data_IF_498488456546
#
_entry.id   IF_498488456546
#
_cell.length_a   1.000
_cell.length_b   1.000
_cell.length_c   1.000
_cell.angle_alpha   90.00
_cell.angle_beta   90.00
_cell.angle_gamma   90.00
#
_symmetry.space_group_name_H-M   'P 1'
#
loop_
_entity.id
_entity.type
_entity.pdbx_description
1 polymer ?
#
# COMPACT_ATOMS: atom_id res chain seq x y z
N UNK A 1 11.68 16.33 -35.87
CA UNK A 1 12.50 14.67 -35.43
C UNK A 1 12.32 14.48 -34.34
N UNK A 2 11.39 13.70 -33.45
CA UNK A 2 11.36 13.53 -32.20
C UNK A 2 11.37 12.10 -32.13
N UNK A 3 12.21 11.55 -31.16
CA UNK A 3 11.69 9.94 -31.03
C UNK A 3 10.70 9.37 -30.80
N UNK A 4 10.18 8.28 -30.78
CA UNK A 4 9.09 7.28 -30.91
C UNK A 4 9.47 6.80 -29.18
N UNK A 5 8.36 6.45 -28.29
CA UNK A 5 8.27 5.91 -27.36
C UNK A 5 7.27 6.23 -26.11
N UNK A 6 6.14 5.84 -27.24
CA UNK A 6 4.73 5.60 -26.00
C UNK A 6 3.55 5.05 -27.46
N UNK A 7 3.85 3.53 -27.25
CA UNK A 7 3.04 2.78 -27.67
C UNK A 7 3.62 1.64 -27.72
N UNK A 8 3.30 0.80 -26.26
CA UNK A 8 3.06 -0.85 -26.00
C UNK A 8 2.28 -0.47 -24.88
N UNK A 9 0.83 -1.32 -24.38
CA UNK A 9 -0.04 -1.26 -23.42
C UNK A 9 -1.26 -0.25 -23.59
N UNK A 10 -1.89 -0.07 -24.81
CA UNK A 10 -3.16 0.19 -25.10
C UNK A 10 -4.10 -0.52 -25.72
N UNK A 11 -4.38 -1.77 -24.82
CA UNK A 11 -5.52 -2.42 -25.71
C UNK A 11 -6.13 -3.23 -24.59
N UNK A 12 -7.49 -2.87 -24.50
CA UNK A 12 -8.26 -3.68 -23.23
C UNK A 12 -8.54 -2.76 -22.20
N UNK A 13 -9.78 -1.62 -22.44
CA UNK A 13 -10.87 -1.59 -21.38
C UNK A 13 -11.63 -0.18 -22.03
N UNK A 14 -12.96 -0.29 -22.54
CA UNK A 14 -13.15 0.64 -23.43
C UNK A 14 -14.07 2.07 -22.38
N UNK A 15 -12.63 3.05 -21.68
CA UNK A 15 -13.50 3.65 -21.13
C UNK A 15 -12.63 5.44 -20.76
N UNK A 16 -13.30 5.79 -21.97
CA UNK A 16 -12.82 7.68 -22.12
C UNK A 16 -13.30 8.23 -20.46
N UNK A 17 -12.02 8.09 -19.43
CA UNK A 17 -12.46 9.46 -18.81
C UNK A 17 -12.63 10.91 -19.04
N UNK A 18 -13.54 11.41 -18.45
CA UNK A 18 -13.64 13.00 -18.55
C UNK A 18 -13.47 13.74 -17.21
N UNK A 19 -12.27 14.70 -17.82
CA UNK A 19 -11.93 15.38 -16.59
C UNK A 19 -12.88 16.62 -16.10
N UNK A 20 -13.03 16.24 -14.85
CA UNK A 20 -13.50 17.58 -13.67
C UNK A 20 -14.88 17.44 -13.11
N UNK A 21 -14.02 17.30 -11.40
CA UNK A 21 -14.92 18.14 -11.14
C UNK A 21 -14.63 18.24 -9.28
N UNK A 22 -14.70 19.30 -8.92
CA UNK A 22 -13.87 19.77 -7.64
C UNK A 22 -15.26 18.88 -6.52
N UNK A 23 -14.85 18.65 -5.41
CA UNK A 23 -15.71 17.69 -4.63
C UNK A 23 -16.77 18.62 -3.69
N UNK A 24 -18.24 18.63 -3.62
CA UNK A 24 -18.79 19.03 -2.59
C UNK A 24 -19.65 17.53 -2.02
N UNK A 25 -19.07 17.90 -0.68
CA UNK A 25 -19.83 17.11 0.31
C UNK A 25 -21.50 17.36 0.75
N UNK A 26 -22.20 16.40 0.37
CA UNK A 26 -23.56 16.31 0.81
C UNK A 26 -23.73 14.72 1.24
N UNK A 27 -23.98 14.93 3.38
CA UNK A 27 -24.80 13.96 3.30
C UNK A 27 -24.74 12.21 2.99
N UNK A 28 -23.56 11.92 3.55
CA UNK A 28 -23.58 10.66 4.19
C UNK A 28 -21.98 10.09 4.19
N UNK A 29 -21.55 10.43 5.60
CA UNK A 29 -19.54 10.40 5.77
C UNK A 29 -19.36 8.72 5.98
N UNK A 30 -19.63 8.62 4.46
CA UNK A 30 -18.42 7.34 4.10
C UNK A 30 -17.30 7.80 3.95
N UNK A 31 -16.76 8.14 5.35
CA UNK A 31 -14.98 7.90 5.11
C UNK A 31 -14.35 7.26 4.52
N UNK A 32 -14.84 7.06 3.00
CA UNK A 32 -13.75 6.12 2.86
C UNK A 32 -13.04 6.75 1.71
N UNK A 33 -11.54 5.94 1.07
CA UNK A 33 -10.66 6.87 -0.04
C UNK A 33 -10.73 5.73 -1.22
N UNK A 34 -11.18 6.09 -1.92
CA UNK A 34 -10.65 4.84 -3.06
C UNK A 34 -10.11 5.49 -4.56
N UNK A 35 -8.82 5.24 -4.36
CA UNK A 35 -7.53 5.28 -5.58
C UNK A 35 -7.36 4.68 -6.48
N UNK A 36 -7.43 4.46 -7.87
CA UNK A 36 -6.97 3.47 -8.56
C UNK A 36 -5.69 3.99 -9.72
N UNK A 37 -5.07 3.11 -10.71
CA UNK A 37 -3.92 2.88 -11.15
C UNK A 37 -3.16 4.14 -10.78
N UNK A 38 -2.31 3.95 -9.79
CA UNK A 38 -1.48 5.26 -8.66
C UNK A 38 -0.34 4.57 -9.32
N UNK A 39 0.02 6.05 -9.41
CA UNK A 39 1.56 5.72 -10.03
C UNK A 39 2.76 5.73 -8.70
N UNK A 40 3.71 4.58 -8.79
CA UNK A 40 4.31 4.76 -7.93
C UNK A 40 6.35 5.31 -7.74
N UNK A 41 6.61 6.04 -7.09
CA UNK A 41 6.32 6.21 -5.84
C UNK A 41 5.54 7.11 -5.68
N UNK A 42 4.11 7.08 -4.86
CA UNK A 42 2.99 7.63 -4.33
C UNK A 42 2.83 8.09 -2.52
N UNK A 43 1.82 8.72 -1.91
CA UNK A 43 1.33 8.67 -0.24
C UNK A 43 0.11 8.97 -0.59
N UNK A 44 -1.26 8.96 0.15
CA UNK A 44 -2.60 8.79 0.09
C UNK A 44 -2.65 9.36 1.60
N UNK A 45 -3.27 10.32 1.86
CA UNK A 45 -3.48 10.78 3.00
C UNK A 45 -4.49 10.25 3.71
N UNK A 46 -5.00 9.79 4.66
CA UNK A 46 -6.02 9.57 5.10
C UNK A 46 -6.06 10.32 6.62
N UNK A 47 -7.69 10.29 6.99
CA UNK A 47 -8.43 10.97 8.62
C UNK A 47 -7.36 10.26 9.62
N UNK A 48 -7.68 9.20 9.62
CA UNK A 48 -7.43 8.08 10.46
C UNK A 48 -6.80 6.61 10.51
N UNK A 49 -6.19 6.01 11.21
CA UNK A 49 -6.36 4.57 10.82
C UNK A 49 -6.39 3.77 12.65
N UNK A 50 -7.60 3.60 13.07
CA UNK A 50 -7.82 2.69 14.71
C UNK A 50 -8.63 1.55 14.03
N UNK A 51 -8.25 0.87 15.32
CA UNK A 51 -9.06 -0.36 15.09
C UNK A 51 -10.93 -0.86 14.48
N UNK A 52 -10.41 -1.81 13.36
CA UNK A 52 -11.70 -2.04 12.91
C UNK A 52 -11.47 -1.26 11.67
N UNK A 53 -10.41 -0.24 11.20
CA UNK A 53 -10.06 0.84 10.30
C UNK A 53 -9.24 -0.43 9.22
N UNK A 54 -9.28 -0.52 7.33
CA UNK A 54 -8.68 -0.99 6.92
C UNK A 54 -7.85 -0.34 5.41
N UNK A 55 -6.89 -0.80 5.27
CA UNK A 55 -6.25 -0.46 3.74
C UNK A 55 -6.60 -1.88 3.09
N UNK A 56 -6.96 -1.84 2.36
CA UNK A 56 -7.47 -3.03 0.96
C UNK A 56 -6.45 -2.63 -0.36
N UNK A 57 -5.74 -2.81 -0.92
CA UNK A 57 -4.67 -2.56 -2.13
C UNK A 57 -4.01 -4.09 -3.23
N UNK A 58 -4.62 -3.83 -4.21
CA UNK A 58 -4.62 -4.39 -4.98
C UNK A 58 -2.93 -4.22 -5.68
N UNK A 59 -2.44 -5.06 -5.73
CA UNK A 59 -0.58 -4.82 -6.62
C UNK A 59 -0.22 -5.81 -7.10
N UNK A 60 0.72 -6.12 -8.24
CA UNK A 60 1.31 -6.53 -9.34
C UNK A 60 2.27 -6.27 -8.81
N UNK A 61 3.70 -6.85 -8.34
CA UNK A 61 5.25 -6.49 -8.36
C UNK A 61 5.80 -6.46 -9.41
N UNK A 62 6.38 -6.14 -9.61
CA UNK A 62 6.98 -6.06 -11.16
C UNK A 62 8.24 -7.19 -11.45
N UNK A 63 7.57 -7.97 -12.58
CA UNK A 63 9.14 -9.09 -13.35
C UNK A 63 10.58 -8.82 -12.67
N UNK A 64 10.63 -7.34 -13.15
CA UNK A 64 12.52 -7.03 -13.07
C UNK A 64 12.71 -6.38 -11.98
N UNK A 65 11.57 -6.46 -10.71
CA UNK A 65 11.83 -5.54 -9.63
C UNK A 65 12.42 -6.32 -8.09
N UNK A 66 13.56 -6.29 -7.47
CA UNK A 66 13.72 -7.09 -6.19
C UNK A 66 13.21 -6.93 -5.41
N UNK A 67 12.78 -5.85 -4.76
CA UNK A 67 11.52 -5.09 -3.74
C UNK A 67 10.58 -4.22 -3.68
N UNK A 68 9.58 -4.08 -3.53
CA UNK A 68 8.57 -2.97 -3.40
C UNK A 68 8.37 -2.85 -1.87
N UNK A 69 7.98 -1.83 -1.52
CA UNK A 69 7.62 -1.09 0.37
C UNK A 69 6.16 -1.03 0.09
N UNK A 70 4.93 -1.14 1.33
CA UNK A 70 4.29 -0.47 1.41
C UNK A 70 4.52 0.19 3.32
N UNK A 71 4.30 1.49 3.08
CA UNK A 71 4.39 2.06 4.77
C UNK A 71 3.47 2.95 5.34
N UNK A 72 2.62 2.38 6.46
CA UNK A 72 1.55 2.96 7.10
C UNK A 72 2.58 4.31 8.13
N UNK A 73 2.22 5.44 7.57
CA UNK A 73 3.05 6.35 8.17
C UNK A 73 2.50 7.34 9.84
N UNK A 74 3.03 7.80 10.21
CA UNK A 74 2.32 8.89 10.87
C UNK A 74 3.06 10.09 10.23
N UNK A 75 2.65 11.74 11.24
CA UNK A 75 3.46 12.56 10.05
C UNK A 75 5.58 12.52 10.63
N UNK A 76 5.82 11.84 11.08
CA UNK A 76 7.42 11.04 11.76
C UNK A 76 7.91 10.22 11.25
N UNK A 77 7.02 9.34 11.45
CA UNK A 77 7.97 8.10 11.47
C UNK A 77 6.95 6.91 10.51
N UNK A 78 7.79 5.36 10.24
CA UNK A 78 6.84 4.69 9.56
C UNK A 78 6.10 3.99 10.53
N UNK A 79 5.29 3.78 10.92
CA UNK A 79 4.52 2.78 12.07
C UNK A 79 4.58 1.55 11.49
N UNK A 80 4.41 1.01 10.19
CA UNK A 80 4.81 -0.44 9.72
C UNK A 80 5.14 -0.33 8.31
N UNK A 81 6.42 -0.53 7.98
CA UNK A 81 7.01 -1.04 7.05
C UNK A 81 6.92 -2.74 6.55
N UNK A 82 6.01 -2.80 5.51
CA UNK A 82 5.50 -4.06 4.73
C UNK A 82 7.11 -3.86 3.80
N UNK A 83 7.60 -4.93 3.44
CA UNK A 83 8.51 -4.69 2.45
C UNK A 83 9.21 -6.17 1.77
N UNK A 84 8.25 -6.83 1.01
CA UNK A 84 8.71 -7.99 0.01
C UNK A 84 9.86 -7.71 -0.69
N UNK A 85 10.80 -8.51 -0.43
CA UNK A 85 12.40 -8.70 -1.06
C UNK A 85 12.65 -10.16 -1.88
N UNK A 86 12.32 -10.07 -3.02
CA UNK A 86 12.51 -11.00 -4.34
C UNK A 86 13.54 -11.75 -3.78
N UNK A 87 14.51 -11.03 -3.94
CA UNK A 87 16.08 -11.10 -3.90
C UNK A 87 16.42 -11.86 -2.76
N UNK A 88 15.82 -11.96 -1.35
CA UNK A 88 15.99 -12.09 -0.46
C UNK A 88 14.89 -13.68 0.34
N UNK A 89 14.13 -14.09 -0.81
CA UNK A 89 12.98 -14.67 -0.21
C UNK A 89 12.42 -14.65 0.97
N UNK A 90 11.86 -13.11 1.34
CA UNK A 90 11.41 -12.78 2.63
C UNK A 90 10.77 -11.36 2.59
N UNK A 91 9.58 -11.31 3.25
CA UNK A 91 9.18 -10.03 3.55
C UNK A 91 9.65 -9.73 4.85
N UNK A 92 9.84 -8.34 4.72
CA UNK A 92 10.44 -7.43 6.23
C UNK A 92 9.40 -7.44 6.76
N UNK A 93 9.01 -7.19 7.94
CA UNK A 93 7.82 -5.93 8.48
C UNK A 93 9.24 -5.21 9.68
N UNK A 94 9.28 -3.76 9.48
CA UNK A 94 9.51 -2.85 10.53
C UNK A 94 9.14 -2.06 11.03
N UNK A 95 9.19 -1.26 11.78
CA UNK A 95 9.05 0.32 11.58
C UNK A 95 10.24 1.32 12.00
N UNK A 96 10.01 2.58 12.36
CA UNK A 96 11.06 3.80 12.32
C UNK A 96 10.86 4.29 13.78
N UNK A 97 11.81 5.13 14.53
CA UNK A 97 11.49 5.94 15.56
C UNK A 97 12.99 6.99 15.07
N UNK A 98 12.35 7.95 15.44
CA UNK A 98 13.13 9.43 15.09
C UNK A 98 14.04 8.54 13.41
N UNK A 99 13.46 8.12 12.66
CA UNK A 99 14.03 7.85 11.50
C UNK A 99 15.30 6.75 11.69
N UNK A 100 15.18 6.14 12.53
CA UNK A 100 16.11 5.00 12.78
C UNK A 100 15.53 3.71 12.27
N UNK A 101 15.34 2.65 11.69
CA UNK A 101 15.14 1.97 11.33
C UNK A 101 15.11 0.67 13.05
N UNK A 102 14.26 0.31 13.23
CA UNK A 102 14.22 -0.55 14.39
C UNK A 102 14.10 -2.10 14.24
N UNK A 103 13.71 -3.48 14.76
CA UNK A 103 13.89 -4.31 15.29
C UNK A 103 13.44 -5.51 13.82
N UNK A 104 13.76 -5.57 12.91
CA UNK A 104 13.19 -6.30 11.51
C UNK A 104 12.79 -7.54 12.29
N UNK A 105 11.43 -7.75 11.74
CA UNK A 105 10.57 -9.46 11.55
C UNK A 105 10.87 -9.64 10.51
N UNK A 106 10.79 -10.62 10.07
CA UNK A 106 11.25 -11.63 8.90
C UNK A 106 10.54 -12.90 8.72
N UNK A 107 9.34 -12.76 7.69
CA UNK A 107 8.74 -13.77 7.12
C UNK A 107 8.51 -14.47 5.63
N UNK A 108 8.55 -15.71 5.69
CA UNK A 108 9.02 -15.95 4.42
C UNK A 108 8.38 -15.65 3.33
N UNK A 109 8.50 -15.49 1.88
CA UNK A 109 7.67 -14.46 0.92
C UNK A 109 6.78 -15.33 0.26
N UNK A 110 5.40 -14.84 0.29
CA UNK A 110 3.99 -15.54 -0.14
C UNK A 110 4.26 -14.85 -1.44
N UNK A 111 4.47 -14.23 -2.26
CA UNK A 111 4.32 -13.20 -3.36
C UNK A 111 5.33 -13.98 -4.47
N UNK A 112 5.07 -13.79 -5.79
CA UNK A 112 6.19 -13.88 -6.78
C UNK A 112 5.42 -13.11 -8.16
N UNK A 113 6.48 -12.40 -8.83
CA UNK A 113 6.41 -10.89 -9.49
C UNK A 113 5.30 -11.63 -10.57
N UNK A 114 5.01 -10.44 -11.19
CA UNK A 114 4.12 -10.63 -12.17
C UNK A 114 2.78 -11.22 -11.63
N UNK A 115 2.68 -11.24 -10.59
CA UNK A 115 1.16 -12.14 -9.92
C UNK A 115 0.00 -10.64 -9.56
N UNK A 116 -1.00 -11.23 -9.33
CA UNK A 116 -1.82 -9.97 -8.58
C UNK A 116 -2.19 -10.53 -7.07
N UNK A 117 -2.55 -9.59 -6.23
CA UNK A 117 -2.65 -9.94 -5.05
C UNK A 117 -3.52 -8.67 -4.50
N UNK A 118 -4.44 -9.28 -3.74
CA UNK A 118 -5.15 -8.26 -2.46
C UNK A 118 -3.96 -7.63 -1.36
N UNK A 119 -3.48 -7.12 -0.85
CA UNK A 119 -2.75 -6.93 0.39
C UNK A 119 -3.85 -6.39 1.40
N UNK A 120 -3.99 -6.63 2.65
CA UNK A 120 -5.00 -5.96 3.63
C UNK A 120 -4.05 -5.64 4.58
N UNK A 121 -4.02 -4.47 5.09
CA UNK A 121 -3.62 -3.78 6.57
C UNK A 121 -5.01 -3.35 7.20
N UNK A 122 -5.16 -4.21 8.55
CA UNK A 122 -6.30 -3.89 9.17
C UNK A 122 -5.68 -3.48 10.56
N UNK A 123 -5.86 -2.38 11.50
CA UNK A 123 -5.89 -1.34 12.56
C UNK A 123 -6.51 -2.73 13.40
N UNK A 124 -5.77 -3.20 14.21
CA UNK A 124 -6.39 -3.62 15.91
C UNK A 124 -5.92 -3.08 16.72
N UNK A 125 -6.28 -3.33 17.98
CA UNK A 125 -6.18 -3.24 19.62
C UNK A 125 -4.57 -3.66 19.69
N UNK A 126 -3.52 -2.85 19.48
CA UNK A 126 -1.75 -3.04 20.09
C UNK A 126 -1.10 -3.87 18.93
N UNK A 127 -2.14 -4.15 17.07
CA UNK A 127 -1.15 -4.90 16.47
C UNK A 127 -1.90 -4.44 15.25
N UNK A 128 -1.16 -4.50 13.81
CA UNK A 128 -1.57 -4.47 12.77
C UNK A 128 -1.42 -5.84 11.88
N UNK A 129 -3.06 -6.34 11.64
CA UNK A 129 -2.99 -7.57 10.80
C UNK A 129 -2.84 -7.22 9.05
N UNK A 130 -1.75 -8.22 9.02
CA UNK A 130 -1.67 -7.98 6.80
C UNK A 130 -2.18 -9.57 6.29
N UNK A 131 -2.99 -9.27 5.50
CA UNK A 131 -3.73 -10.27 4.83
C UNK A 131 -3.46 -10.55 3.62
N UNK A 132 -3.41 -11.22 2.97
CA UNK A 132 -2.62 -11.93 1.41
C UNK A 132 -3.64 -12.51 0.67
N UNK A 133 -4.61 -11.76 -0.01
CA UNK A 133 -5.31 -12.33 -0.98
C UNK A 133 -6.82 -13.27 0.29
N UNK A 134 -6.83 -12.76 1.14
CA UNK A 134 -7.83 -12.36 2.39
C UNK A 134 -7.83 -14.12 3.36
N UNK A 135 -5.86 -14.08 3.43
CA UNK A 135 -5.59 -15.14 4.37
C UNK A 135 -4.88 -14.32 5.21
N UNK A 136 -4.87 -14.70 6.48
CA UNK A 136 -3.72 -13.96 7.65
C UNK A 136 -2.37 -14.44 6.86
N UNK A 137 -1.64 -13.58 7.21
CA UNK A 137 -0.34 -13.94 6.54
C UNK A 137 0.41 -13.41 7.94
N UNK A 138 0.79 -12.50 8.75
CA UNK A 138 1.61 -11.90 9.87
C UNK A 138 0.60 -10.97 10.38
N UNK A 139 0.77 -10.93 11.62
CA UNK A 139 0.54 -9.78 12.94
C UNK A 139 1.35 -9.04 13.24
N UNK A 140 1.40 -7.39 12.94
CA UNK A 140 2.58 -7.08 13.58
C UNK A 140 1.89 -6.06 14.98
N UNK A 141 3.04 -6.26 15.80
CA UNK A 141 2.85 -6.20 17.34
C UNK A 141 3.34 -4.06 16.49
N UNK A 142 2.05 -3.45 17.29
CA UNK A 142 2.78 -2.34 17.04
C UNK A 142 3.55 -1.33 17.89
N UNK A 143 4.65 -0.36 16.93
CA UNK A 143 6.01 -0.10 17.85
C UNK A 143 5.63 1.68 18.23
N UNK A 144 4.77 2.10 17.46
CA UNK A 144 3.81 3.26 17.23
C UNK A 144 2.34 3.21 16.83
N UNK A 145 1.10 3.52 17.93
CA UNK A 145 0.11 3.54 18.25
C UNK A 145 -0.45 3.64 16.69
N UNK A 146 -1.86 2.77 16.31
CA UNK A 146 -1.90 2.59 15.02
C UNK A 146 -3.05 3.82 14.58
N UNK A 147 -3.27 4.41 15.94
CA UNK A 147 -4.39 5.77 15.77
C UNK A 147 -3.34 6.66 15.43
N UNK A 148 -1.97 6.69 15.25
CA UNK A 148 -1.27 8.09 14.99
C UNK A 148 -0.84 8.21 12.70
N UNK A 149 -1.82 7.06 12.68
CA UNK A 149 -1.11 6.95 10.81
C UNK A 149 -1.87 7.74 10.49
N UNK A 150 -1.87 8.48 9.42
CA UNK A 150 -2.12 9.42 8.90
C UNK A 150 -2.03 9.14 7.15
N UNK A 151 -1.15 8.31 6.48
CA UNK A 151 -1.03 7.91 5.61
C UNK A 151 -0.37 6.46 5.16
N UNK A 152 -0.93 6.32 4.21
CA UNK A 152 0.04 4.72 3.08
C UNK A 152 0.76 5.45 1.91
N UNK A 153 1.80 4.94 2.20
CA UNK A 153 3.10 5.35 1.03
C UNK A 153 3.35 3.86 0.38
N UNK A 154 3.36 4.32 -1.11
CA UNK A 154 4.15 3.20 -1.92
C UNK A 154 4.93 3.60 -2.18
N UNK A 155 5.89 2.23 -2.78
CA UNK A 155 7.65 2.42 -3.05
C UNK A 155 8.06 1.36 -4.08
N UNK A 156 8.88 1.65 -4.98
CA UNK A 156 9.45 0.23 -5.29
C UNK A 156 9.56 -0.57 -6.45
N UNK A 157 9.30 -1.54 -6.70
CA UNK A 157 9.18 -2.03 -7.85
C UNK A 157 7.90 -2.85 -8.01
N UNK A 158 6.49 -1.81 -8.00
CA UNK A 158 5.27 -2.36 -7.93
C UNK A 158 4.30 -1.35 -9.00
N UNK A 159 3.83 -2.16 -9.21
CA UNK A 159 1.84 -2.05 -9.94
C UNK A 159 0.77 -1.82 -9.01
N UNK A 160 0.67 -0.88 -8.47
CA UNK A 160 -0.73 -0.24 -7.86
C UNK A 160 -2.17 -0.23 -8.89
N UNK A 161 -2.88 -0.77 -8.45
CA UNK A 161 -3.90 -1.25 -8.96
C UNK A 161 -4.88 -0.42 -8.58
N UNK A 162 -5.29 -0.46 -7.38
CA UNK A 162 -6.17 -0.14 -6.49
C UNK A 162 -5.84 0.73 -5.08
N UNK A 163 -6.00 1.33 -4.24
CA UNK A 163 -5.92 1.75 -2.56
C UNK A 163 -7.34 1.48 -2.81
N UNK A 164 -8.14 0.82 -1.79
CA UNK A 164 -9.06 0.97 -1.14
C UNK A 164 -9.07 1.33 0.71
N UNK A 165 -9.43 2.45 1.65
CA UNK A 165 -9.50 2.65 2.95
C UNK A 165 -10.70 2.63 3.31
N UNK A 166 -11.19 2.13 4.29
CA UNK A 166 -12.77 1.82 5.15
C UNK A 166 -12.77 1.66 6.76
#
# INVERSE_FOLDING_TARGET
>A
MFPVGKAMFDAILPFRFQEDRTWKFGGATSSSIEAFNINTPNHIMVPDFNNGRRFRVVVVPLPEGDRFAINLRTPSDIAMHFNPRFNEDTVVFNSTSGDNWQKEERVSLPLHQGRVYTIEFVGLDNRIQTLINGVLFHEFNERIPCNEIRSIGMEGAVHIHSVIYV
#
